data_IF_258145799922
#
_entry.id   IF_258145799922
#
_cell.length_a   1.000
_cell.length_b   1.000
_cell.length_c   1.000
_cell.angle_alpha   90.00
_cell.angle_beta   90.00
_cell.angle_gamma   90.00
#
_symmetry.space_group_name_H-M   'P 1'
#
loop_
_entity.id
_entity.type
_entity.pdbx_description
1 polymer ?
#
# COMPACT_ATOMS: atom_id res chain seq x y z
N UNK A 1 8.81 27.25 -0.60
CA UNK A 1 8.30 26.26 0.16
C UNK A 1 6.99 25.68 -0.49
N UNK A 2 7.48 24.72 -0.52
CA UNK A 2 6.77 23.98 -1.53
C UNK A 2 5.07 23.70 -1.07
N UNK A 3 4.54 23.98 -1.41
CA UNK A 3 3.21 22.72 -1.10
C UNK A 3 3.16 21.76 -1.32
N UNK A 4 3.62 21.09 -0.23
CA UNK A 4 3.21 19.48 0.04
C UNK A 4 1.45 19.16 -0.08
N UNK A 5 0.85 18.86 -1.11
CA UNK A 5 -0.65 18.65 -0.84
C UNK A 5 -0.58 17.33 -0.15
N UNK A 6 -0.75 17.42 1.31
CA UNK A 6 -1.00 15.79 1.52
C UNK A 6 -1.62 15.09 0.79
N UNK A 7 -1.03 14.36 -0.06
CA UNK A 7 -1.99 13.14 -0.86
C UNK A 7 -2.91 12.98 0.16
N UNK A 8 -3.98 12.23 -0.39
CA UNK A 8 -5.28 11.84 0.10
C UNK A 8 -5.03 10.23 0.43
N UNK A 9 -5.35 9.85 1.44
CA UNK A 9 -5.17 8.36 1.64
C UNK A 9 -6.21 7.22 0.66
N UNK A 10 -7.48 8.11 0.51
CA UNK A 10 -7.92 7.14 -0.46
C UNK A 10 -8.78 8.07 -1.39
N UNK A 11 -8.48 7.71 -2.98
CA UNK A 11 -8.88 8.31 -4.10
C UNK A 11 -10.58 7.67 -4.82
N UNK A 12 -11.20 8.71 -5.14
CA UNK A 12 -12.18 8.01 -6.18
C UNK A 12 -11.28 6.82 -7.20
N UNK A 13 -12.23 6.03 -8.00
CA UNK A 13 -12.04 5.34 -8.68
C UNK A 13 -11.11 6.13 -9.78
N UNK A 14 -12.15 7.05 -10.32
CA UNK A 14 -11.82 7.87 -11.82
C UNK A 14 -10.83 8.74 -10.99
N UNK A 15 -10.60 9.05 -10.32
CA UNK A 15 -9.81 10.86 -9.65
C UNK A 15 -8.16 10.79 -10.78
N UNK A 16 -8.56 11.73 -10.78
CA UNK A 16 -7.23 12.07 -12.03
C UNK A 16 -5.49 12.37 -10.83
N UNK A 17 -5.64 11.80 -9.52
CA UNK A 17 -4.88 11.79 -9.08
C UNK A 17 -4.38 10.37 -8.70
N UNK A 18 -4.94 9.49 -9.23
CA UNK A 18 -4.83 7.88 -9.44
C UNK A 18 -3.43 7.81 -10.25
N UNK A 19 -2.38 8.27 -10.05
CA UNK A 19 -1.49 7.77 -10.69
C UNK A 19 -0.56 6.36 -10.38
N UNK A 20 0.38 6.19 -11.32
CA UNK A 20 1.19 5.07 -10.73
C UNK A 20 1.73 4.85 -9.50
N UNK A 21 2.37 6.12 -9.41
CA UNK A 21 2.85 6.26 -7.72
C UNK A 21 1.82 5.92 -7.14
N UNK A 22 0.37 6.65 -6.47
CA UNK A 22 -0.56 6.97 -5.85
C UNK A 22 -1.04 5.28 -5.77
N UNK A 23 -0.94 4.47 -6.63
CA UNK A 23 -2.08 3.45 -6.48
C UNK A 23 -1.48 2.19 -7.11
N UNK A 24 -0.02 2.59 -7.67
CA UNK A 24 0.51 1.68 -8.42
C UNK A 24 -0.42 0.88 -10.09
N UNK A 25 0.38 -0.07 -10.92
CA UNK A 25 -0.20 -0.36 -11.86
C UNK A 25 -1.47 -0.58 -12.24
N UNK A 26 -2.22 -1.35 -11.14
CA UNK A 26 -3.70 -2.01 -11.46
C UNK A 26 -4.10 -0.66 -11.09
N UNK A 27 -3.92 -0.14 -9.73
CA UNK A 27 -5.20 1.10 -9.37
C UNK A 27 -5.45 2.15 -10.89
N UNK A 28 -3.95 2.52 -11.24
CA UNK A 28 -4.01 3.67 -12.89
C UNK A 28 -4.44 2.83 -13.87
N UNK A 29 -4.20 2.15 -13.70
CA UNK A 29 -4.91 1.08 -15.02
C UNK A 29 -6.70 1.04 -15.07
N UNK A 30 -7.12 0.90 -13.97
CA UNK A 30 -8.45 0.90 -13.61
C UNK A 30 -9.23 2.38 -14.07
N UNK A 31 -8.35 3.33 -13.40
CA UNK A 31 -8.33 4.86 -12.81
C UNK A 31 -8.76 5.29 -14.52
N UNK A 32 -8.01 4.69 -15.28
CA UNK A 32 -8.16 5.56 -16.91
C UNK A 32 -9.34 5.01 -17.56
N UNK A 33 -9.83 3.64 -17.42
CA UNK A 33 -11.09 2.88 -17.47
C UNK A 33 -11.83 3.42 -17.31
N UNK A 34 -12.21 3.97 -16.16
CA UNK A 34 -13.74 4.57 -14.95
C UNK A 34 -13.03 5.64 -15.41
N UNK A 35 -12.65 6.70 -16.37
CA UNK A 35 -12.50 8.34 -16.57
C UNK A 35 -13.12 8.08 -17.91
N UNK A 36 -12.94 6.93 -18.57
CA UNK A 36 -13.14 7.06 -20.29
C UNK A 36 -14.75 6.34 -20.60
N UNK A 37 -15.55 6.52 -19.34
CA UNK A 37 -16.72 5.45 -19.07
C UNK A 37 -16.88 3.89 -19.51
N UNK A 38 -15.91 3.54 -19.59
CA UNK A 38 -15.92 1.73 -19.70
C UNK A 38 -16.22 1.31 -18.45
N UNK A 39 -17.41 0.24 -18.76
CA UNK A 39 -17.72 -0.56 -17.02
C UNK A 39 -17.06 -0.85 -16.45
N UNK A 40 -15.87 -0.39 -15.30
CA UNK A 40 -15.45 -0.58 -14.75
C UNK A 40 -16.47 -0.70 -12.83
N UNK A 41 -16.62 -1.96 -12.23
CA UNK A 41 -17.20 -1.95 -11.06
C UNK A 41 -16.95 -0.66 -10.08
N UNK A 42 -18.10 -0.46 -9.32
CA UNK A 42 -17.73 0.44 -8.00
C UNK A 42 -16.71 0.51 -7.46
N UNK A 43 -15.93 1.54 -6.93
CA UNK A 43 -15.21 1.35 -5.59
C UNK A 43 -13.69 2.42 -5.85
N UNK A 44 -13.09 1.93 -5.27
CA UNK A 44 -11.72 3.44 -4.76
C UNK A 44 -10.49 2.76 -4.17
N UNK A 45 -9.12 3.69 -4.37
CA UNK A 45 -8.29 3.25 -4.38
C UNK A 45 -7.73 3.72 -2.63
N UNK A 46 -7.35 2.59 -2.18
CA UNK A 46 -6.20 3.07 -1.20
C UNK A 46 -4.78 3.29 -1.32
N UNK A 47 -4.20 4.55 -0.92
CA UNK A 47 -3.22 5.18 -1.32
C UNK A 47 -1.82 4.74 -1.22
N UNK A 48 -0.69 4.65 -1.85
CA UNK A 48 0.68 4.11 -0.86
C UNK A 48 1.00 5.21 -0.26
N UNK A 49 0.38 6.35 -0.08
CA UNK A 49 0.30 7.06 1.63
C UNK A 49 -0.06 6.57 2.83
N UNK A 50 -1.45 6.04 2.49
CA UNK A 50 -2.34 5.36 3.00
C UNK A 50 -1.24 3.95 3.73
N UNK A 51 -0.92 3.41 3.04
CA UNK A 51 -0.04 1.89 2.94
C UNK A 51 1.30 2.68 4.33
N UNK A 52 2.03 3.55 3.55
CA UNK A 52 3.47 4.02 4.52
C UNK A 52 2.85 4.59 5.74
N UNK A 53 1.61 5.61 5.69
CA UNK A 53 0.79 5.89 7.36
C UNK A 53 0.55 4.45 8.17
N UNK A 54 0.23 3.45 7.61
CA UNK A 54 0.02 2.34 8.40
C UNK A 54 1.24 1.67 8.98
N UNK A 55 1.99 1.24 8.18
CA UNK A 55 3.16 1.20 8.19
C UNK A 55 4.20 1.64 9.45
N UNK A 56 3.95 2.78 8.94
CA UNK A 56 4.86 3.93 10.40
C UNK A 56 4.34 3.88 11.77
N UNK A 57 2.59 4.00 11.60
CA UNK A 57 1.85 4.16 13.23
C UNK A 57 1.80 2.89 13.54
N UNK A 58 2.26 1.58 12.95
CA UNK A 58 2.52 0.19 13.61
C UNK A 58 4.13 0.12 13.77
N UNK A 59 4.58 1.11 13.65
CA UNK A 59 6.10 0.79 13.80
C UNK A 59 6.74 -0.70 13.35
N UNK A 60 5.98 -0.64 11.98
CA UNK A 60 6.60 -2.23 11.01
C UNK A 60 7.99 -2.28 10.50
N UNK A 61 8.02 -0.79 10.24
CA UNK A 61 9.21 -0.43 8.91
C UNK A 61 10.57 -1.14 9.54
N UNK A 62 11.46 -1.01 10.28
CA UNK A 62 12.16 -1.62 10.98
C UNK A 62 12.29 -3.05 11.44
N UNK A 63 11.04 -3.62 12.14
CA UNK A 63 10.67 -5.12 12.38
C UNK A 63 10.53 -5.60 10.67
N UNK A 64 10.00 -5.39 9.29
CA UNK A 64 10.37 -5.83 8.27
C UNK A 64 11.57 -6.03 7.61
N UNK A 65 12.29 -4.55 7.88
CA UNK A 65 13.70 -4.55 7.34
C UNK A 65 14.72 -5.43 7.85
N UNK A 66 14.72 -5.72 9.82
CA UNK A 66 15.48 -6.60 10.23
C UNK A 66 15.16 -8.41 10.14
N UNK A 67 13.83 -8.15 9.42
CA UNK A 67 13.32 -10.05 9.44
C UNK A 67 13.66 -10.45 8.01
N UNK A 68 13.32 -9.41 6.37
CA UNK A 68 14.12 -9.67 5.60
C UNK A 68 15.92 -9.59 5.68
N UNK A 69 16.50 -8.78 6.33
CA UNK A 69 18.06 -8.44 6.67
C UNK A 69 19.13 -10.02 6.66
N UNK A 70 17.66 -10.67 7.93
CA UNK A 70 18.28 -12.32 8.74
C UNK A 70 17.65 -13.08 7.52
N UNK A 71 17.06 -13.54 6.47
CA UNK A 71 16.47 -13.97 5.49
C UNK A 71 17.54 -14.86 5.15
N UNK A 72 17.77 -15.97 4.52
CA UNK A 72 18.84 -16.48 3.48
C UNK A 72 17.83 -16.36 1.72
N UNK A 73 18.62 -15.81 1.06
CA UNK A 73 18.57 -15.31 -0.44
C UNK A 73 18.12 -16.82 -0.85
N UNK A 74 19.20 -17.70 -1.07
CA UNK A 74 19.24 -19.08 -1.70
C UNK A 74 18.50 -19.92 -1.01
N UNK A 75 17.86 -19.45 -0.10
CA UNK A 75 17.06 -20.66 1.14
C UNK A 75 15.90 -20.56 0.80
N UNK A 76 14.57 -21.63 -0.11
CA UNK A 76 13.49 -20.95 0.18
C UNK A 76 12.56 -20.78 1.22
N UNK A 77 12.93 -22.13 1.93
CA UNK A 77 12.27 -21.79 3.69
C UNK A 77 12.53 -21.04 4.42
N UNK A 78 13.74 -20.33 4.14
CA UNK A 78 13.85 -19.00 5.12
C UNK A 78 13.26 -17.61 4.67
N UNK A 79 13.10 -17.72 3.04
CA UNK A 79 12.34 -16.64 2.46
C UNK A 79 10.81 -17.02 3.12
N UNK A 80 10.78 -17.72 2.94
CA UNK A 80 8.78 -18.70 3.32
C UNK A 80 8.85 -17.94 4.85
N UNK A 81 9.69 -18.13 5.62
CA UNK A 81 9.50 -18.04 7.45
C UNK A 81 9.29 -16.47 7.48
N UNK A 82 10.17 -15.40 6.95
CA UNK A 82 10.24 -13.96 6.58
C UNK A 82 9.18 -13.73 6.02
N UNK A 83 8.49 -14.06 5.01
CA UNK A 83 7.44 -13.76 4.33
C UNK A 83 5.98 -13.97 5.94
N UNK A 84 6.37 -15.32 6.09
CA UNK A 84 4.71 -15.20 6.67
C UNK A 84 4.66 -15.00 8.62
N UNK A 85 6.48 -14.40 8.89
CA UNK A 85 6.44 -13.67 10.10
C UNK A 85 5.91 -11.93 9.78
N UNK A 86 6.60 -11.27 8.19
CA UNK A 86 5.81 -9.97 8.24
C UNK A 86 4.10 -10.26 8.10
N UNK A 87 4.08 -11.10 7.40
CA UNK A 87 2.01 -11.74 7.34
C UNK A 87 1.74 -11.34 8.78
N UNK A 88 2.23 -11.59 9.16
CA UNK A 88 1.69 -11.98 10.69
C UNK A 88 1.49 -10.63 11.50
N UNK A 89 2.94 -9.67 11.40
CA UNK A 89 3.05 -8.22 11.40
C UNK A 89 1.70 -7.40 11.24
N UNK A 90 1.45 -7.58 10.24
CA UNK A 90 0.45 -6.82 8.79
C UNK A 90 -0.80 -7.22 10.09
N UNK A 91 -1.36 -8.44 9.66
CA UNK A 91 -2.59 -9.33 10.66
C UNK A 91 -2.67 -8.35 11.89
N UNK A 92 -1.33 -8.26 12.43
CA UNK A 92 -1.66 -7.82 14.07
C UNK A 92 -1.64 -6.65 14.22
N UNK A 93 -1.08 -5.34 13.36
CA UNK A 93 -1.35 -4.31 13.04
C UNK A 93 -2.63 -3.60 13.39
N UNK A 94 -3.02 -2.11 13.85
CA UNK A 94 -4.37 -1.61 14.19
C UNK A 94 -4.30 -0.60 13.21
N UNK A 95 -5.61 -0.56 12.55
CA UNK A 95 -6.02 0.31 11.67
C UNK A 95 -5.93 1.78 12.02
N UNK A 96 -5.27 2.55 11.92
CA UNK A 96 -5.36 3.90 11.75
C UNK A 96 -6.28 4.50 11.67
N UNK A 97 -7.38 5.64 12.56
CA UNK A 97 -8.48 5.99 12.13
C UNK A 97 -8.83 6.83 10.88
N UNK A 98 -7.69 7.50 10.62
CA UNK A 98 -7.70 8.52 9.17
C UNK A 98 -8.09 7.09 8.16
N UNK A 99 -7.44 6.35 8.29
CA UNK A 99 -8.18 5.02 7.18
C UNK A 99 -9.33 4.30 6.69
N UNK A 100 -9.45 4.11 9.04
CA UNK A 100 -10.85 3.58 8.89
C UNK A 100 -12.53 3.85 8.44
#
# INVERSE_FOLDING_TARGET
MSNEQRVPLVLALDDPAATLEQVGGKGASLARLAAVGLPVPPGFHITTAAYRYFVTENGLQEQILATVSAATADQPTSLEEASRKIGRMFAQGSMPAEIA
#
